data_IF_127529464692
#
_entry.id   IF_127529464692
#
_cell.length_a   1.000
_cell.length_b   1.000
_cell.length_c   1.000
_cell.angle_alpha   90.00
_cell.angle_beta   90.00
_cell.angle_gamma   90.00
#
_symmetry.space_group_name_H-M   'P 1'
#
loop_
_entity.id
_entity.type
_entity.pdbx_description
1 polymer ?
#
# COMPACT_ATOMS: atom_id res chain seq x y z
N UNK A 1 -16.84 -2.15 -13.11
CA UNK A 1 -16.86 -1.42 -12.25
C UNK A 1 -16.36 -1.55 -10.56
N UNK A 2 -16.62 -2.90 -10.81
CA UNK A 2 -16.84 -3.18 -9.31
C UNK A 2 -15.59 -3.92 -8.55
N UNK A 3 -14.26 -3.86 -9.45
CA UNK A 3 -12.75 -4.39 -8.86
C UNK A 3 -12.63 -2.87 -8.13
N UNK A 4 -12.47 -1.44 -9.12
CA UNK A 4 -12.29 -0.05 -8.59
C UNK A 4 -13.13 0.35 -7.01
N UNK A 5 -14.16 -0.31 -7.22
CA UNK A 5 -14.91 -0.27 -5.85
C UNK A 5 -14.04 -0.84 -4.48
N UNK A 6 -13.58 -1.94 -4.60
CA UNK A 6 -13.58 -2.91 -3.84
C UNK A 6 -11.60 -2.62 -3.47
N UNK A 7 -11.10 -1.83 -4.36
CA UNK A 7 -9.79 -1.63 -4.58
C UNK A 7 -9.69 0.39 -3.35
N UNK A 8 -10.81 0.72 -3.56
CA UNK A 8 -10.55 2.13 -3.08
C UNK A 8 -11.43 1.54 -1.85
N UNK A 9 -12.18 0.46 -1.10
CA UNK A 9 -12.80 -0.26 -0.12
C UNK A 9 -11.10 -0.55 0.79
N UNK A 10 -10.81 -0.98 0.13
CA UNK A 10 -9.14 -1.63 0.55
C UNK A 10 -8.37 -0.71 1.03
N UNK A 11 -7.86 0.03 0.09
CA UNK A 11 -7.23 1.41 0.50
C UNK A 11 -8.04 2.42 1.55
N UNK A 12 -9.19 2.75 1.57
CA UNK A 12 -9.96 2.97 2.86
C UNK A 12 -9.44 2.16 3.80
N UNK A 13 -9.57 0.79 4.11
CA UNK A 13 -9.74 -0.14 5.16
C UNK A 13 -8.44 0.18 5.64
N UNK A 14 -7.11 0.23 4.81
CA UNK A 14 -5.49 0.77 5.38
C UNK A 14 -5.52 2.05 5.91
N UNK A 15 -6.14 2.82 5.51
CA UNK A 15 -6.02 4.16 5.32
C UNK A 15 -6.58 4.57 7.26
N UNK A 16 -7.44 3.36 7.44
CA UNK A 16 -7.87 3.75 9.07
C UNK A 16 -7.09 2.86 10.15
N UNK A 17 -6.25 1.73 9.17
CA UNK A 17 -5.26 1.17 10.51
C UNK A 17 -4.54 2.34 10.96
N UNK A 18 -4.34 2.04 12.98
CA UNK A 18 -3.92 2.82 13.66
C UNK A 18 -2.36 2.59 14.15
N UNK A 19 -1.81 1.57 13.29
CA UNK A 19 -0.50 0.89 13.06
C UNK A 19 0.19 2.14 12.00
N UNK A 20 -0.60 1.86 10.85
CA UNK A 20 -0.26 2.89 9.64
C UNK A 20 -0.11 4.11 10.20
N UNK A 21 -1.00 4.51 10.68
CA UNK A 21 -0.86 6.28 11.20
C UNK A 21 0.12 6.60 12.17
N UNK A 22 0.31 5.63 13.43
CA UNK A 22 1.63 5.63 14.00
C UNK A 22 2.78 6.21 13.21
N UNK A 23 3.12 4.83 12.35
CA UNK A 23 4.41 5.34 11.74
C UNK A 23 4.50 5.85 11.02
N UNK A 24 3.21 6.41 10.14
CA UNK A 24 3.37 7.54 9.07
C UNK A 24 3.80 8.93 10.02
N UNK A 25 2.92 9.14 11.37
CA UNK A 25 3.13 10.00 12.54
C UNK A 25 4.44 10.51 12.89
N UNK A 26 4.96 9.44 12.93
CA UNK A 26 6.68 9.18 13.40
C UNK A 26 7.69 9.74 12.26
N UNK A 27 7.16 9.20 11.04
CA UNK A 27 7.65 10.14 9.85
C UNK A 27 7.13 11.22 8.84
N UNK A 28 6.34 12.16 10.24
CA UNK A 28 5.86 13.45 9.79
C UNK A 28 5.05 13.71 8.47
N UNK A 29 4.55 12.53 8.29
CA UNK A 29 3.45 12.10 6.73
C UNK A 29 2.21 12.14 7.34
N UNK A 30 1.61 12.95 8.47
CA UNK A 30 0.68 12.89 8.82
C UNK A 30 -0.59 13.68 8.07
N UNK A 31 -0.21 14.93 7.79
CA UNK A 31 -1.03 16.03 7.03
C UNK A 31 -1.21 14.97 5.69
N UNK A 32 -0.20 14.47 5.34
CA UNK A 32 -0.73 14.12 3.83
C UNK A 32 -1.69 12.49 3.61
N UNK A 33 -1.26 11.85 4.59
CA UNK A 33 -2.08 10.55 5.53
C UNK A 33 -3.58 11.56 5.79
N UNK A 34 -3.70 12.23 6.12
CA UNK A 34 -5.55 13.05 6.18
C UNK A 34 -5.94 13.47 4.96
N UNK A 35 -5.12 14.29 4.18
CA UNK A 35 -5.77 14.45 2.28
C UNK A 35 -5.88 13.39 1.76
N UNK A 36 -4.80 12.46 2.06
CA UNK A 36 -5.27 11.19 1.21
C UNK A 36 -6.26 10.09 1.67
N UNK A 37 -6.90 10.20 3.13
CA UNK A 37 -7.81 9.90 3.29
C UNK A 37 -8.86 10.40 3.09
N UNK A 38 -9.30 12.03 2.89
CA UNK A 38 -10.38 12.81 2.22
C UNK A 38 -10.62 12.44 0.64
N UNK A 39 -8.94 12.18 0.31
CA UNK A 39 -9.30 12.17 -1.24
C UNK A 39 -10.02 10.52 -1.47
N UNK A 40 -9.74 9.97 -0.70
CA UNK A 40 -10.05 8.43 -1.03
C UNK A 40 -11.86 7.85 -1.23
N UNK A 41 -12.12 8.76 0.30
CA UNK A 41 -13.81 9.11 0.42
C UNK A 41 -14.40 9.81 -0.32
N UNK A 42 -13.46 11.11 -1.09
CA UNK A 42 -14.06 11.18 -2.09
C UNK A 42 -14.63 10.54 -3.24
N UNK A 43 -13.53 10.10 -3.61
CA UNK A 43 -13.69 8.86 -4.91
C UNK A 43 -14.83 7.75 -4.22
N UNK A 44 -14.88 7.15 -3.70
CA UNK A 44 -15.50 5.96 -2.97
C UNK A 44 -17.27 6.96 -2.87
N UNK A 45 -17.17 7.49 -2.28
CA UNK A 45 -18.85 8.89 -2.45
C UNK A 45 -19.27 8.87 -3.82
N UNK A 46 -18.06 8.70 -4.98
CA UNK A 46 -18.74 8.73 -6.71
C UNK A 46 -18.37 7.58 -6.49
N UNK A 47 -18.11 6.48 -6.36
CA UNK A 47 -17.92 5.47 -7.12
C UNK A 47 -19.67 5.02 -6.50
N UNK A 48 -19.72 4.67 -5.13
CA UNK A 48 -21.30 4.14 -4.42
C UNK A 48 -22.49 5.09 -5.41
N UNK A 49 -22.23 6.36 -5.64
CA UNK A 49 -23.36 7.17 -6.41
C UNK A 49 -23.28 6.88 -7.37
N UNK A 50 -22.47 6.11 -8.15
CA UNK A 50 -22.62 5.55 -9.74
C UNK A 50 -23.51 4.24 -9.35
N UNK A 51 -22.57 3.37 -8.72
CA UNK A 51 -23.35 1.83 -8.67
C UNK A 51 -24.73 2.22 -8.17
N UNK A 52 -25.11 2.95 -7.31
CA UNK A 52 -26.53 2.75 -6.80
C UNK A 52 -27.65 3.68 -8.10
N UNK A 53 -27.15 4.41 -9.19
CA UNK A 53 -27.86 4.65 -10.01
C UNK A 53 -27.92 3.64 -10.95
N UNK A 54 -26.80 2.88 -10.98
CA UNK A 54 -27.10 1.32 -11.87
C UNK A 54 -27.60 0.20 -11.43
N UNK A 55 -27.59 0.22 -10.20
CA UNK A 55 -28.19 -0.67 -9.46
C UNK A 55 -30.43 -0.18 -9.54
N UNK A 56 -30.51 1.12 -9.49
CA UNK A 56 -31.76 1.99 -9.98
C UNK A 56 -31.99 1.90 -11.36
N UNK A 57 -31.43 0.69 -11.85
CA UNK A 57 -31.40 1.17 -13.93
C UNK A 57 -31.59 2.47 -14.47
N UNK A 58 -30.92 3.55 -13.62
CA UNK A 58 -30.45 5.03 -14.38
C UNK A 58 -29.56 4.83 -14.64
N UNK A 59 -29.46 5.32 -16.36
CA UNK A 59 -28.24 5.38 -17.57
C UNK A 59 -27.75 6.41 -17.03
N UNK A 60 -26.28 6.10 -16.99
CA UNK A 60 -25.55 7.51 -16.78
C UNK A 60 -24.93 8.07 -18.21
N UNK A 61 -25.00 9.52 -18.15
CA UNK A 61 -24.70 10.60 -19.23
C UNK A 61 -23.40 9.92 -19.81
N UNK A 62 -22.97 10.52 -20.83
CA UNK A 62 -21.50 10.10 -21.71
C UNK A 62 -20.71 11.27 -20.40
N UNK A 63 -20.77 12.25 -19.90
CA UNK A 63 -20.10 13.24 -19.02
C UNK A 63 -19.93 12.14 -17.93
N UNK A 64 -20.60 11.55 -17.26
CA UNK A 64 -20.89 10.99 -16.32
C UNK A 64 -19.72 9.38 -16.53
N UNK A 65 -19.96 9.05 -17.34
CA UNK A 65 -18.74 7.49 -17.73
C UNK A 65 -17.56 8.09 -18.07
N UNK A 66 -17.14 9.20 -19.10
CA UNK A 66 -15.95 9.66 -19.03
C UNK A 66 -15.54 10.11 -17.65
N UNK A 67 -16.08 10.62 -16.82
CA UNK A 67 -15.54 10.75 -15.43
C UNK A 67 -15.26 9.59 -14.34
N UNK A 68 -15.87 8.49 -14.95
CA UNK A 68 -15.97 7.41 -13.62
C UNK A 68 -14.83 6.42 -14.62
N UNK A 69 -14.67 6.69 -16.19
CA UNK A 69 -13.25 5.47 -16.60
C UNK A 69 -12.17 6.38 -16.24
N UNK A 70 -12.34 8.02 -16.28
CA UNK A 70 -10.92 8.41 -15.85
C UNK A 70 -10.56 8.29 -14.09
N UNK A 71 -11.44 8.17 -13.21
CA UNK A 71 -11.00 7.46 -11.74
C UNK A 71 -10.44 6.57 -11.85
N UNK A 72 -11.34 5.61 -12.63
CA UNK A 72 -10.91 4.32 -12.53
C UNK A 72 -9.41 4.07 -12.83
N UNK A 73 -8.68 4.57 -14.18
CA UNK A 73 -7.83 4.53 -14.54
C UNK A 73 -6.99 5.23 -13.64
N UNK A 74 -6.89 6.43 -13.06
CA UNK A 74 -6.00 6.80 -11.69
C UNK A 74 -6.13 5.75 -10.73
N UNK A 75 -7.00 5.09 -10.67
CA UNK A 75 -6.98 4.06 -9.22
C UNK A 75 -6.23 3.07 -9.47
N UNK A 76 -5.98 2.09 -10.50
CA UNK A 76 -5.34 1.72 -11.64
C UNK A 76 -3.48 1.89 -11.78
N UNK A 77 -3.73 3.23 -12.16
CA UNK A 77 -1.84 3.62 -12.10
C UNK A 77 -1.51 3.99 -10.44
N UNK A 78 -1.91 4.10 -9.58
CA UNK A 78 -1.73 4.06 -8.45
C UNK A 78 -1.75 2.67 -7.63
N UNK A 79 -2.53 1.61 -7.72
CA UNK A 79 -2.47 0.72 -7.48
C UNK A 79 -1.28 -0.47 -7.73
N UNK A 80 -1.04 -0.45 -9.19
CA UNK A 80 0.32 -0.64 -9.83
C UNK A 80 1.54 -0.05 -9.31
N UNK A 81 1.74 1.38 -8.63
CA UNK A 81 2.46 2.30 -7.95
C UNK A 81 3.14 1.89 -6.62
N UNK A 82 1.83 1.24 -6.05
CA UNK A 82 1.86 0.71 -4.18
C UNK A 82 2.50 -0.59 -4.73
N UNK A 83 1.81 -1.25 -5.29
CA UNK A 83 2.49 -2.64 -5.46
C UNK A 83 4.44 -2.92 -5.90
N UNK A 84 4.16 -2.03 -6.64
CA UNK A 84 5.98 -1.80 -6.89
C UNK A 84 6.78 -1.40 -5.99
N UNK A 85 6.33 -0.49 -5.24
CA UNK A 85 6.70 0.16 -3.59
C UNK A 85 6.94 -0.65 -2.93
N UNK A 86 5.42 -1.89 -3.10
CA UNK A 86 5.54 -2.97 -1.81
C UNK A 86 6.50 -3.74 -1.96
N UNK A 87 6.77 -4.51 -3.42
CA UNK A 87 8.03 -5.24 -3.70
C UNK A 87 9.03 -4.66 -3.23
N UNK A 88 9.58 -3.48 -3.64
CA UNK A 88 11.38 -2.62 -3.19
C UNK A 88 11.05 -2.40 -2.14
N UNK A 89 10.16 -2.40 -1.57
CA UNK A 89 10.36 -2.57 0.49
C UNK A 89 10.53 -4.31 1.06
N UNK A 90 9.80 -4.63 0.26
CA UNK A 90 9.80 -6.39 0.50
C UNK A 90 11.51 -6.60 0.39
N UNK A 91 12.04 -6.23 -0.87
CA UNK A 91 13.60 -6.89 -1.57
C UNK A 91 14.56 -6.07 -0.72
N UNK A 92 14.19 -4.69 0.02
CA UNK A 92 15.07 -3.88 1.41
C UNK A 92 15.12 -4.75 2.20
N UNK A 93 13.96 -5.16 2.83
CA UNK A 93 13.95 -5.76 4.08
C UNK A 93 14.69 -7.20 3.90
N UNK A 94 14.56 -7.95 2.80
CA UNK A 94 15.16 -9.15 2.77
C UNK A 94 16.83 -8.67 2.74
N UNK A 95 17.33 -7.97 2.12
CA UNK A 95 19.15 -7.34 1.84
C UNK A 95 19.36 -6.84 3.29
N UNK A 96 18.69 -6.70 4.01
CA UNK A 96 19.14 -6.25 5.47
C UNK A 96 18.77 -7.35 6.60
N UNK A 97 17.89 -7.86 6.18
CA UNK A 97 18.05 -9.18 7.16
C UNK A 97 19.38 -10.49 6.46
N UNK A 98 19.67 -10.46 5.16
CA UNK A 98 20.70 -10.94 5.05
C UNK A 98 22.29 -10.17 5.28
N UNK A 99 22.31 -9.38 5.23
CA UNK A 99 23.21 -8.51 6.36
C UNK A 99 23.26 -8.95 7.77
N UNK A 100 22.55 -9.35 8.63
CA UNK A 100 22.41 -9.55 9.80
C UNK A 100 22.92 -11.47 10.23
N UNK A 101 22.79 -11.51 9.09
CA UNK A 101 22.94 -13.23 9.36
C UNK A 101 24.48 -13.59 8.82
N UNK A 102 24.95 -12.71 8.46
CA UNK A 102 26.42 -12.74 7.75
C UNK A 102 27.85 -12.48 9.41
N UNK A 103 26.82 -11.40 10.18
CA UNK A 103 27.66 -10.88 10.85
C UNK A 103 27.87 -11.78 12.25
N UNK A 104 26.61 -12.86 12.18
CA UNK A 104 26.46 -14.09 13.47
C UNK A 104 27.30 -15.91 12.81
N UNK A 105 27.74 -15.07 11.66
CA UNK A 105 28.82 -16.51 11.16
C UNK A 105 30.37 -15.84 10.65
N UNK A 106 30.82 -15.29 12.81
CA UNK A 106 32.13 -14.96 12.53
C UNK A 106 32.60 -16.89 12.55
N UNK A 107 33.46 -17.31 12.19
CA UNK A 107 33.96 -18.93 12.57
C UNK A 107 34.98 -18.74 13.72
N UNK A 108 34.55 -19.15 14.77
CA UNK A 108 34.87 -19.39 16.19
C UNK A 108 36.23 -20.04 15.60
N UNK A 109 37.62 -19.37 15.54
CA UNK A 109 39.18 -19.82 15.48
C UNK A 109 39.13 -20.46 16.38
N UNK A 110 38.94 -22.10 16.44
CA UNK A 110 39.42 -23.33 17.28
C UNK A 110 40.88 -23.19 16.99
N UNK A 111 41.91 -22.75 17.64
CA UNK A 111 43.29 -23.00 18.19
C UNK A 111 43.50 -23.65 19.52
N UNK A 112 43.07 -24.86 19.47
CA UNK A 112 43.68 -25.68 20.78
C UNK A 112 44.69 -26.45 20.28
N UNK A 113 46.28 -25.77 20.12
CA UNK A 113 47.00 -26.91 20.18
C UNK A 113 47.25 -26.73 21.71
N UNK A 114 47.07 -28.21 22.21
CA UNK A 114 47.57 -28.57 23.76
C UNK A 114 48.83 -29.35 23.61
N UNK A 115 49.98 -28.79 23.75
CA UNK A 115 51.33 -29.68 22.79
C UNK A 115 51.85 -29.66 25.06
N UNK A 116 52.42 -31.21 24.73
CA UNK A 116 52.66 -31.79 25.93
C UNK A 116 53.84 -30.76 26.58
N UNK A 117 54.37 -30.59 27.53
CA UNK A 117 55.74 -30.92 28.20
C UNK A 117 55.17 -30.70 29.45
#
# INVERSE_FOLDING_TARGET
>A
MDLALSTVQTVFAALQCSQLKEVLSVWGLKSDLERLDSTVKTIRAVFCTFHRKQAQGIELNEKELDFIERIQDVVYDADDLLDEFATLAAQQQQQLQNCKKEERRSPGVFTSTARLC
#
